data_IF_989886914166
#
_entry.id   IF_989886914166
#
_cell.length_a   1.000
_cell.length_b   1.000
_cell.length_c   1.000
_cell.angle_alpha   90.00
_cell.angle_beta   90.00
_cell.angle_gamma   90.00
#
_symmetry.space_group_name_H-M   'P 1'
#
loop_
_entity.id
_entity.type
_entity.pdbx_description
1 polymer ?
#
# COMPACT_ATOMS: atom_id res chain seq x y z
N UNK A 1 -16.92 -8.02 6.17
CA UNK A 1 -16.56 -6.92 5.75
C UNK A 1 -16.13 -6.37 4.04
N UNK A 2 -16.63 -5.51 3.86
CA UNK A 2 -16.65 -5.23 2.07
C UNK A 2 -15.40 -5.65 1.77
N UNK A 3 -15.29 -6.17 0.87
CA UNK A 3 -13.78 -6.70 0.06
C UNK A 3 -12.51 -5.61 -0.12
N UNK A 4 -13.50 -4.44 -0.50
CA UNK A 4 -12.31 -3.17 -0.56
C UNK A 4 -12.09 -2.83 0.86
N UNK A 5 -12.95 -3.02 2.02
CA UNK A 5 -11.92 -2.62 3.70
C UNK A 5 -10.93 -3.75 3.89
N UNK A 6 -11.29 -4.98 3.51
CA UNK A 6 -10.45 -6.06 3.95
C UNK A 6 -9.01 -6.06 3.18
N UNK A 7 -8.68 -5.71 2.16
CA UNK A 7 -7.39 -5.15 1.11
C UNK A 7 -7.28 -3.92 2.13
N UNK A 8 -8.01 -3.02 2.14
CA UNK A 8 -7.16 -1.72 2.80
C UNK A 8 -6.64 -1.95 4.25
N UNK A 9 -6.95 -2.87 5.09
CA UNK A 9 -6.50 -3.08 6.39
C UNK A 9 -5.54 -4.01 6.42
N UNK A 10 -5.24 -5.04 5.55
CA UNK A 10 -4.34 -6.17 5.29
C UNK A 10 -3.09 -5.42 4.25
N UNK A 11 -3.32 -4.60 3.36
CA UNK A 11 -1.90 -4.36 2.43
C UNK A 11 -1.10 -3.90 3.27
N UNK A 12 -1.14 -3.14 4.50
CA UNK A 12 -0.35 -2.10 5.01
C UNK A 12 0.60 -3.48 6.49
N UNK A 13 -0.24 -4.67 5.91
CA UNK A 13 0.24 -5.35 6.97
C UNK A 13 2.02 -6.51 6.22
N UNK A 14 3.03 -6.13 6.87
CA UNK A 14 4.33 -6.25 5.83
C UNK A 14 5.35 -6.21 6.98
N UNK A 15 5.26 -6.88 8.52
CA UNK A 15 6.15 -7.39 9.03
C UNK A 15 7.11 -8.24 9.26
N UNK A 16 8.34 -8.61 9.61
CA UNK A 16 9.38 -9.22 9.21
C UNK A 16 8.61 -10.85 9.85
N UNK A 17 7.58 -10.83 10.82
CA UNK A 17 7.04 -11.97 11.09
C UNK A 17 5.95 -13.02 10.56
N UNK A 18 4.92 -11.59 9.58
CA UNK A 18 3.54 -11.78 9.22
C UNK A 18 3.73 -10.51 7.76
N UNK A 19 3.58 -11.19 6.87
CA UNK A 19 3.12 -10.46 5.74
C UNK A 19 1.14 -11.03 4.76
N UNK A 20 0.97 -10.20 5.15
CA UNK A 20 -0.79 -10.91 4.44
C UNK A 20 -1.02 -10.00 3.20
N UNK A 21 0.46 -10.22 2.29
CA UNK A 21 -0.19 -9.74 0.70
C UNK A 21 -0.73 -11.07 -0.20
N UNK A 22 -0.45 -12.36 0.67
CA UNK A 22 -1.24 -13.05 -0.01
C UNK A 22 -2.42 -13.40 0.18
N UNK A 23 -2.96 -12.40 1.26
CA UNK A 23 -4.39 -12.58 1.38
C UNK A 23 -5.23 -11.05 0.58
N UNK A 24 -4.37 -10.30 0.21
CA UNK A 24 -4.82 -9.16 -0.51
C UNK A 24 -4.91 -9.80 -2.04
N UNK A 25 -3.90 -10.59 -2.53
CA UNK A 25 -3.70 -11.05 -3.97
C UNK A 25 -5.06 -12.02 -3.91
N UNK A 26 -5.36 -12.92 -3.19
CA UNK A 26 -6.53 -13.41 -2.77
C UNK A 26 -7.98 -12.94 -3.16
N UNK A 27 -8.03 -11.82 -2.09
CA UNK A 27 -8.82 -10.82 -2.15
C UNK A 27 -9.21 -10.51 -3.59
N UNK A 28 -8.50 -9.52 -4.26
CA UNK A 28 -8.33 -9.44 -5.48
C UNK A 28 -8.56 -10.73 -6.71
N UNK A 29 -8.42 -11.70 -6.50
CA UNK A 29 -8.45 -12.81 -7.14
C UNK A 29 -10.05 -13.11 -7.30
N UNK A 30 -10.34 -13.64 -6.36
CA UNK A 30 -11.65 -13.98 -5.91
C UNK A 30 -13.19 -12.93 -5.83
N UNK A 31 -12.77 -11.14 -5.86
CA UNK A 31 -13.83 -10.34 -5.14
C UNK A 31 -13.48 -9.43 -6.19
N UNK A 32 -12.47 -9.24 -7.04
CA UNK A 32 -12.32 -7.98 -8.16
C UNK A 32 -13.51 -7.53 -8.63
N UNK A 33 -14.78 -8.27 -8.73
CA UNK A 33 -16.11 -7.41 -9.51
C UNK A 33 -16.54 -7.23 -8.44
N UNK A 34 -16.34 -7.22 -6.51
CA UNK A 34 -17.07 -6.37 -5.93
C UNK A 34 -16.49 -4.78 -5.22
N UNK A 35 -14.97 -5.06 -6.06
CA UNK A 35 -13.93 -4.22 -5.17
C UNK A 35 -14.70 -3.22 -6.03
N UNK A 36 -14.84 -1.83 -5.64
CA UNK A 36 -15.17 -0.77 -5.73
C UNK A 36 -13.39 0.17 -5.57
N UNK A 37 -12.82 0.12 -6.62
CA UNK A 37 -11.28 0.56 -7.37
C UNK A 37 -11.38 1.78 -7.02
N UNK A 38 -12.32 2.49 -7.14
CA UNK A 38 -12.24 4.23 -6.75
C UNK A 38 -12.15 4.56 -5.41
N UNK A 39 -13.05 3.76 -4.80
CA UNK A 39 -13.07 4.14 -3.29
C UNK A 39 -11.83 3.45 -2.49
N UNK A 40 -11.54 2.40 -3.33
CA UNK A 40 -10.05 1.71 -2.79
C UNK A 40 -8.83 2.85 -3.12
N UNK A 41 -9.15 3.45 -4.05
CA UNK A 41 -7.79 4.44 -4.34
C UNK A 41 -7.62 5.53 -3.70
N UNK A 42 -9.12 5.99 -3.35
CA UNK A 42 -9.51 7.21 -2.86
C UNK A 42 -8.73 6.84 -1.19
N UNK A 43 -9.17 5.95 -0.22
CA UNK A 43 -8.40 5.80 0.79
C UNK A 43 -7.00 5.43 0.95
N UNK A 44 -6.62 5.02 -0.32
CA UNK A 44 -5.06 4.53 -0.36
C UNK A 44 -4.16 5.89 -0.96
N UNK A 45 -5.17 6.88 -1.49
CA UNK A 45 -4.76 8.18 -1.88
C UNK A 45 -3.57 8.99 -1.69
N UNK A 46 -2.75 8.59 -0.23
CA UNK A 46 -1.70 8.96 0.42
C UNK A 46 -0.45 8.10 0.19
N UNK A 47 -0.98 6.48 0.04
CA UNK A 47 -0.41 5.11 0.11
C UNK A 47 -0.54 4.65 -1.15
N UNK A 48 0.02 5.41 -2.26
CA UNK A 48 -0.96 4.87 -3.34
C UNK A 48 0.56 3.97 -3.81
N UNK A 49 1.36 4.05 -3.37
CA UNK A 49 2.79 3.59 -4.04
C UNK A 49 2.71 1.96 -3.31
N UNK A 50 2.02 1.83 -2.22
CA UNK A 50 1.55 0.78 -1.82
C UNK A 50 0.39 -0.18 -2.33
N UNK A 51 -0.24 0.51 -2.96
CA UNK A 51 -1.45 0.08 -3.71
C UNK A 51 -0.98 -0.57 -5.22
N UNK A 52 0.04 0.54 -5.41
CA UNK A 52 0.71 0.19 -7.33
C UNK A 52 1.58 -1.57 -6.71
N UNK A 53 2.36 -1.38 -5.58
CA UNK A 53 2.95 -2.91 -5.29
C UNK A 53 2.32 -3.95 -4.97
N UNK A 54 1.43 -3.92 -4.22
CA UNK A 54 0.24 -5.21 -4.02
C UNK A 54 -0.27 -5.77 -5.77
N UNK A 55 -0.59 -4.60 -6.52
CA UNK A 55 -1.19 -4.91 -7.98
C UNK A 55 0.37 -5.35 -8.61
N UNK A 56 0.99 -5.01 -8.52
CA UNK A 56 2.28 -5.95 -9.45
C UNK A 56 2.59 -7.33 -8.71
N UNK A 57 2.15 -7.26 -7.43
CA UNK A 57 2.54 -8.46 -6.62
C UNK A 57 1.91 -9.34 -7.33
N UNK A 58 0.05 -8.94 -7.51
CA UNK A 58 -0.82 -9.93 -7.82
C UNK A 58 -0.40 -10.10 -9.19
N UNK A 59 0.17 -8.94 -10.04
CA UNK A 59 0.49 -9.43 -11.73
C UNK A 59 1.35 -10.47 -11.56
N UNK A 60 2.23 -10.27 -10.65
CA UNK A 60 3.53 -11.45 -10.41
C UNK A 60 2.91 -13.14 -10.07
N UNK A 61 2.21 -13.10 -9.22
CA UNK A 61 1.59 -14.26 -9.02
C UNK A 61 0.15 -14.76 -10.09
N UNK A 62 -0.40 -13.90 -10.26
CA UNK A 62 -1.41 -14.27 -11.63
C UNK A 62 -1.47 -13.83 -12.66
N UNK A 63 -0.11 -14.51 -13.23
CA UNK A 63 0.02 -13.88 -14.62
C UNK A 63 -1.51 -14.02 -16.07
N UNK A 64 -1.82 -14.88 -15.67
CA UNK A 64 -3.10 -15.24 -16.74
C UNK A 64 -4.38 -14.24 -16.27
N UNK A 65 -4.36 -13.96 -14.89
CA UNK A 65 -5.41 -13.18 -14.30
C UNK A 65 -5.31 -11.53 -14.04
N UNK A 66 -4.02 -11.01 -14.78
CA UNK A 66 -3.82 -10.06 -14.97
C UNK A 66 -4.64 -8.70 -15.08
N UNK A 67 -5.69 -9.10 -16.09
CA UNK A 67 -6.91 -8.07 -16.71
C UNK A 67 -8.03 -8.07 -15.23
N UNK A 68 -8.25 -8.65 -14.28
CA UNK A 68 -8.69 -8.60 -13.30
C UNK A 68 -8.88 -7.22 -12.48
N UNK A 69 -7.32 -6.96 -12.75
CA UNK A 69 -7.50 -5.47 -12.02
C UNK A 69 -7.97 -4.90 -13.35
N UNK A 70 -8.30 -3.12 -13.19
CA UNK A 70 -8.86 -2.33 -14.28
C UNK A 70 -7.56 -1.51 -14.75
N UNK A 71 -7.60 -1.71 -16.03
CA UNK A 71 -6.77 -1.21 -16.89
C UNK A 71 -6.07 0.37 -16.02
N UNK A 72 -7.71 0.92 -16.03
CA UNK A 72 -7.50 2.37 -15.54
C UNK A 72 -6.62 3.06 -14.26
N UNK A 73 -6.69 1.95 -13.28
CA UNK A 73 -5.98 1.70 -12.13
C UNK A 73 -4.49 1.71 -12.27
N UNK A 74 -4.06 0.70 -13.25
CA UNK A 74 -2.48 0.60 -13.81
C UNK A 74 -2.22 1.85 -14.27
N UNK A 75 -2.84 2.22 -14.96
CA UNK A 75 -2.67 3.77 -16.13
C UNK A 75 -2.38 4.72 -14.97
N UNK A 76 -3.32 5.22 -14.07
CA UNK A 76 -3.42 6.12 -13.15
C UNK A 76 -1.96 6.08 -12.15
N UNK A 77 -1.62 4.88 -11.69
CA UNK A 77 -0.64 4.47 -10.47
C UNK A 77 0.89 5.21 -11.15
N UNK A 78 1.12 4.62 -12.80
CA UNK A 78 1.87 4.52 -13.47
C UNK A 78 2.27 5.73 -13.51
N UNK A 79 1.45 6.32 -14.18
CA UNK A 79 1.61 8.17 -14.16
C UNK A 79 1.53 8.60 -13.11
N UNK A 80 1.35 8.61 -11.79
CA UNK A 80 1.82 9.01 -10.24
C UNK A 80 2.92 8.94 -10.09
N UNK A 81 3.76 7.34 -10.25
CA UNK A 81 5.21 7.10 -10.33
C UNK A 81 5.99 7.89 -11.46
N UNK A 82 5.48 8.12 -12.31
CA UNK A 82 5.91 8.99 -13.38
C UNK A 82 6.23 10.52 -12.85
N UNK A 83 5.08 11.12 -12.80
CA UNK A 83 5.07 12.27 -12.05
C UNK A 83 5.80 12.42 -11.15
N UNK A 84 6.43 11.59 -10.33
CA UNK A 84 6.71 11.68 -8.90
C UNK A 84 8.05 11.94 -9.09
N UNK A 85 8.52 10.96 -10.03
CA UNK A 85 9.77 11.07 -10.37
C UNK A 85 10.44 12.47 -11.02
N UNK A 86 9.77 13.04 -11.41
CA UNK A 86 10.37 14.71 -11.63
C UNK A 86 10.25 15.79 -10.70
N UNK A 87 9.47 15.01 -9.65
CA UNK A 87 9.72 15.93 -8.68
C UNK A 87 10.56 15.85 -7.67
N UNK A 88 11.47 16.82 -7.07
CA UNK A 88 12.36 17.17 -6.06
C UNK A 88 11.98 16.37 -5.22
N UNK A 89 12.17 15.65 -4.59
CA UNK A 89 12.22 14.61 -3.32
C UNK A 89 12.42 15.41 -2.14
N UNK A 90 11.52 14.87 -0.76
CA UNK A 90 11.56 15.87 0.35
C UNK A 90 13.57 16.35 0.65
N UNK A 91 13.09 17.51 1.57
CA UNK A 91 14.53 18.12 1.74
C UNK A 91 15.03 17.74 3.24
N UNK A 92 14.59 16.33 3.56
CA UNK A 92 14.45 16.27 4.73
C UNK A 92 14.09 14.18 4.91
N UNK A 93 14.91 13.77 5.57
CA UNK A 93 15.31 12.61 6.06
C UNK A 93 13.61 12.13 6.34
N UNK A 94 12.64 10.96 5.71
CA UNK A 94 11.76 10.60 6.41
C UNK A 94 11.10 8.64 6.04
N UNK A 95 10.90 8.12 7.05
CA UNK A 95 10.72 6.74 6.76
C UNK A 95 9.50 6.76 7.15
N UNK A 96 8.40 5.99 5.76
CA UNK A 96 7.34 5.83 6.14
C UNK A 96 7.03 4.16 6.28
N UNK A 97 8.35 3.36 6.62
CA UNK A 97 8.44 2.09 6.56
C UNK A 97 7.92 1.46 8.64
N UNK A 98 7.37 2.72 9.25
CA UNK A 98 6.73 2.53 10.34
C UNK A 98 5.41 2.20 9.99
N UNK A 99 4.74 2.76 9.25
CA UNK A 99 3.89 2.62 8.55
C UNK A 99 3.66 0.89 8.59
N UNK A 100 4.69 0.16 8.10
CA UNK A 100 4.39 -1.38 7.70
C UNK A 100 4.64 -2.19 8.81
N UNK A 101 5.90 -1.91 10.01
CA UNK A 101 6.00 -2.41 10.88
C UNK A 101 7.37 -1.01 11.98
N UNK A 102 6.24 -1.02 12.89
CA UNK A 102 7.09 0.03 13.96
C UNK A 102 8.32 -0.46 14.21
N UNK A 103 8.48 -1.88 14.61
CA UNK A 103 9.60 -2.60 15.06
C UNK A 103 10.63 -2.64 14.12
N UNK A 104 10.52 -3.08 13.17
CA UNK A 104 11.60 -3.45 11.81
C UNK A 104 12.34 -2.24 11.40
N UNK A 105 11.22 -0.88 11.63
CA UNK A 105 12.04 0.44 10.43
C UNK A 105 12.29 1.37 12.10
N UNK A 106 12.63 0.83 13.33
CA UNK A 106 13.14 1.85 14.51
C UNK A 106 14.02 2.34 14.42
N UNK A 107 15.38 1.39 13.89
CA UNK A 107 16.23 1.55 13.28
C UNK A 107 16.45 3.09 12.56
N UNK A 108 15.37 3.52 11.62
CA UNK A 108 15.49 4.10 10.56
C UNK A 108 15.33 5.57 11.64
N UNK A 109 14.49 5.14 12.57
CA UNK A 109 14.53 6.61 12.99
C UNK A 109 15.55 6.94 14.63
N UNK A 110 15.40 5.55 15.12
CA UNK A 110 16.83 5.77 16.20
C UNK A 110 18.28 6.17 16.31
N UNK A 111 18.56 5.82 14.67
CA UNK A 111 19.47 5.52 14.59
C UNK A 111 20.11 6.20 13.00
N UNK A 112 19.43 5.66 12.31
CA UNK A 112 19.78 6.58 10.93
C UNK A 112 19.32 8.13 10.26
N UNK A 113 18.59 8.55 11.80
CA UNK A 113 18.58 10.13 11.74
C UNK A 113 16.92 10.20 10.52
N UNK A 114 16.31 9.49 10.50
CA UNK A 114 14.98 9.82 9.77
C UNK A 114 14.06 10.30 9.98
N UNK A 115 13.08 11.05 10.44
CA UNK A 115 11.67 11.76 10.57
C UNK A 115 10.69 10.28 10.86
N UNK A 116 9.78 10.58 11.72
CA UNK A 116 8.28 9.92 11.53
C UNK A 116 7.77 10.36 10.17
N UNK A 117 6.72 10.04 9.77
CA UNK A 117 5.94 10.26 9.01
C UNK A 117 4.60 10.54 10.11
N UNK A 118 4.62 12.22 9.84
CA UNK A 118 3.02 12.79 9.40
C UNK A 118 1.84 12.10 9.17
N UNK A 119 1.01 11.27 10.85
CA UNK A 119 -0.22 10.39 10.76
C UNK A 119 0.33 8.96 11.26
N UNK A 120 -0.01 9.18 12.16
CA UNK A 120 0.14 7.38 13.06
C UNK A 120 -1.05 7.56 12.78
N UNK A 121 -0.65 5.78 11.91
CA UNK A 121 -2.13 4.74 11.85
C UNK A 121 -2.49 4.21 13.43
N UNK A 122 -1.31 4.13 14.07
CA UNK A 122 -1.92 3.77 15.84
C UNK A 122 -2.70 4.55 16.11
N UNK A 123 -3.13 5.36 16.16
CA UNK A 123 -3.98 6.10 16.44
C UNK A 123 -5.51 6.39 15.62
N UNK A 124 -5.40 5.95 14.49
CA UNK A 124 -6.97 5.48 14.06
C UNK A 124 -7.25 4.07 14.42
N UNK A 125 -6.62 3.28 14.65
CA UNK A 125 -6.56 1.53 14.79
C UNK A 125 -6.98 1.68 16.09
N UNK A 126 -6.27 2.91 17.30
CA UNK A 126 -6.41 2.26 18.84
C UNK A 126 -8.04 3.03 18.66
N UNK A 127 -8.34 3.82 18.13
CA UNK A 127 -10.26 4.32 18.38
C UNK A 127 -11.50 3.40 17.39
N UNK A 128 -11.19 2.34 17.29
CA UNK A 128 -12.18 1.22 16.85
C UNK A 128 -12.38 0.00 17.70
#
# INVERSE_FOLDING_TARGET
>A
VPPTQLIWSKIFVQDHHRYDGADVAHMILKRHKDNKWEQLLGHLELYWEVLLIALLNFRFIYPSERDLVPKWLMDELLERLKDQSEVKGPGKKVCRGRIFSPRDFAIDVEQWGFSEPVGNLEEQYASD
#
